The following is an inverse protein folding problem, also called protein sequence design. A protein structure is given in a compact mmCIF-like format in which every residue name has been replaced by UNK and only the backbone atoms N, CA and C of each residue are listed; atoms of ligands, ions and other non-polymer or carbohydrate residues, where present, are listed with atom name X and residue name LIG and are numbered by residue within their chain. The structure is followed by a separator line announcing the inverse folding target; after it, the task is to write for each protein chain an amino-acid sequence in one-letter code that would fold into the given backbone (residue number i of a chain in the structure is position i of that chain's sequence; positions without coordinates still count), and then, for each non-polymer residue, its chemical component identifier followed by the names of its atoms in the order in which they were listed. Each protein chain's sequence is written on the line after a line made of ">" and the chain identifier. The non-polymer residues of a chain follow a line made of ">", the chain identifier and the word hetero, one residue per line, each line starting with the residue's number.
data_IF_724870679113
#
_entry.id   IF_724870679113
#
_cell.length_a   1.000
_cell.length_b   1.000
_cell.length_c   1.000
_cell.angle_alpha   90.00
_cell.angle_beta   90.00
_cell.angle_gamma   90.00
#
_symmetry.space_group_name_H-M   'P 1'
#
loop_
_entity.id
_entity.type
_entity.pdbx_description
1 polymer ?
#
# COMPACT_ATOMS: atom_id res chain seq x y z
N UNK A 1 -45.05 25.72 -9.53
CA UNK A 1 -43.78 25.38 -10.43
C UNK A 1 -43.13 25.09 -8.92
N UNK A 2 -42.24 23.75 -8.80
CA UNK A 2 -41.69 23.05 -8.29
C UNK A 2 -40.55 23.60 -7.65
N UNK A 3 -40.03 23.51 -6.25
CA UNK A 3 -39.25 23.96 -5.18
C UNK A 3 -38.07 22.80 -5.27
N UNK A 4 -36.82 23.14 -6.38
CA UNK A 4 -35.58 21.82 -6.46
C UNK A 4 -34.82 21.91 -5.15
N UNK A 5 -34.92 21.16 -4.51
CA UNK A 5 -34.27 20.75 -3.01
C UNK A 5 -32.72 20.30 -3.75
N UNK A 6 -31.58 21.12 -3.38
CA UNK A 6 -30.58 20.52 -3.96
C UNK A 6 -30.01 19.58 -2.56
N UNK A 7 -30.15 18.57 -2.87
CA UNK A 7 -29.19 17.44 -1.85
C UNK A 7 -27.74 18.09 -2.32
N UNK A 8 -27.28 18.57 -1.63
CA UNK A 8 -25.77 18.35 -1.43
C UNK A 8 -25.48 16.83 -0.98
N UNK A 9 -25.26 16.00 -1.58
CA UNK A 9 -24.31 14.78 -1.33
C UNK A 9 -23.29 15.33 -1.26
N UNK A 10 -22.95 15.23 0.38
CA UNK A 10 -21.77 14.83 0.59
C UNK A 10 -21.34 13.79 0.85
N UNK A 11 -20.50 12.86 -0.51
CA UNK A 11 -19.33 12.16 -0.74
C UNK A 11 -18.41 12.33 0.24
N UNK A 12 -18.74 11.76 1.60
CA UNK A 12 -17.42 11.86 2.53
C UNK A 12 -16.39 10.77 2.28
N UNK A 13 -15.66 11.03 1.29
CA UNK A 13 -14.78 10.24 0.74
C UNK A 13 -13.76 10.18 2.32
N UNK A 14 -13.56 9.03 3.10
CA UNK A 14 -13.14 8.83 4.19
C UNK A 14 -12.06 7.81 3.52
N UNK A 15 -11.02 8.92 3.39
CA UNK A 15 -9.18 8.57 2.48
C UNK A 15 -9.09 7.75 4.58
N UNK A 16 -8.83 6.68 4.71
CA UNK A 16 -8.74 5.84 5.66
C UNK A 16 -7.39 5.63 5.68
N UNK A 17 -6.43 6.47 6.49
CA UNK A 17 -5.40 6.73 6.82
C UNK A 17 -5.06 5.11 7.32
N UNK A 18 -5.28 3.93 6.41
CA UNK A 18 -4.66 2.53 7.44
C UNK A 18 -2.91 3.39 7.49
N UNK A 19 -2.60 3.74 8.40
CA UNK A 19 -1.00 3.15 8.67
C UNK A 19 -0.37 2.13 7.95
N UNK A 20 0.60 1.88 6.48
CA UNK A 20 0.96 0.59 5.98
C UNK A 20 2.11 0.61 7.14
N UNK A 21 2.94 1.02 8.06
CA UNK A 21 3.57 0.80 9.17
C UNK A 21 2.95 -0.19 10.38
N UNK A 22 1.54 -0.26 10.32
CA UNK A 22 0.95 -1.53 11.00
C UNK A 22 1.21 -2.58 10.41
N UNK A 23 0.86 -3.05 8.92
CA UNK A 23 0.98 -4.18 8.19
C UNK A 23 2.53 -4.64 8.19
N UNK A 24 3.45 -3.82 8.05
CA UNK A 24 4.92 -4.35 7.74
C UNK A 24 5.63 -4.54 9.09
N UNK A 25 5.00 -4.82 10.22
CA UNK A 25 5.85 -4.75 11.07
C UNK A 25 6.79 -6.24 11.03
N UNK A 26 6.55 -6.92 11.20
CA UNK A 26 7.80 -7.85 10.79
C UNK A 26 9.05 -8.06 9.85
N UNK A 27 8.64 -7.41 8.64
CA UNK A 27 9.42 -7.95 7.48
C UNK A 27 10.08 -5.82 7.94
N UNK A 28 9.76 -4.90 8.70
CA UNK A 28 10.40 -3.39 8.61
C UNK A 28 12.11 -3.58 8.83
N UNK A 29 12.39 -4.71 9.81
CA UNK A 29 14.04 -4.96 9.98
C UNK A 29 14.44 -5.49 8.66
N UNK A 30 14.08 -6.33 7.50
CA UNK A 30 15.07 -6.62 6.35
C UNK A 30 14.96 -5.26 5.15
N UNK A 31 14.42 -4.02 6.21
CA UNK A 31 14.59 -2.45 5.11
C UNK A 31 16.09 -2.74 4.88
N UNK A 32 17.11 -2.79 4.10
CA UNK A 32 18.27 -1.71 3.79
C UNK A 32 18.39 -0.37 4.43
N UNK A 33 19.08 -0.21 5.03
CA UNK A 33 19.03 1.17 5.70
C UNK A 33 19.34 2.43 4.50
N UNK A 34 19.27 3.60 5.01
CA UNK A 34 18.90 5.01 4.65
C UNK A 34 18.69 5.05 3.02
N UNK A 35 17.26 4.72 2.39
CA UNK A 35 17.13 4.34 1.32
C UNK A 35 15.67 5.02 1.49
N UNK A 36 14.89 5.75 0.67
CA UNK A 36 13.37 6.08 0.70
C UNK A 36 12.70 5.38 -0.43
N UNK A 37 12.20 4.19 0.25
CA UNK A 37 11.31 3.18 -0.46
C UNK A 37 9.92 2.98 -0.38
N UNK A 38 9.06 2.84 -1.61
CA UNK A 38 7.86 3.18 -1.35
C UNK A 38 7.14 1.55 -1.38
N UNK A 39 6.14 0.99 -0.47
CA UNK A 39 5.56 -0.24 -0.98
C UNK A 39 4.31 -0.16 -1.51
N UNK A 40 4.41 -0.65 -2.53
CA UNK A 40 3.28 -1.05 -3.31
C UNK A 40 2.16 -2.39 -3.01
N UNK A 41 0.82 -1.85 -2.89
CA UNK A 41 0.29 -2.62 -2.01
C UNK A 41 -1.07 -2.47 -3.14
N UNK A 42 -2.31 -3.85 -3.04
CA UNK A 42 -3.56 -3.65 -3.62
C UNK A 42 -4.55 -4.36 -3.17
N UNK A 43 -5.59 -3.51 -2.74
CA UNK A 43 -6.46 -3.64 -1.92
C UNK A 43 -7.99 -3.84 -2.63
N UNK A 44 -8.61 -4.86 -2.83
CA UNK A 44 -9.37 -5.28 -3.53
C UNK A 44 -10.44 -5.60 -2.55
N UNK A 45 -11.76 -5.11 -2.63
CA UNK A 45 -13.17 -5.49 -1.83
C UNK A 45 -14.20 -6.21 -2.79
N UNK A 46 -13.83 -7.44 -2.14
CA UNK A 46 -14.96 -8.47 -2.61
C UNK A 46 -15.88 -9.49 -1.67
N UNK A 47 -17.06 -9.30 -1.66
CA UNK A 47 -17.91 -9.53 -0.84
C UNK A 47 -17.94 -9.45 0.52
N UNK A 48 -17.55 -8.31 1.06
CA UNK A 48 -17.56 -8.37 2.37
C UNK A 48 -16.06 -8.98 3.01
N UNK A 49 -15.42 -9.28 2.10
CA UNK A 49 -13.79 -9.36 2.68
C UNK A 49 -12.60 -8.38 1.88
N UNK A 50 -12.16 -8.00 3.00
CA UNK A 50 -10.96 -7.31 2.21
C UNK A 50 -9.71 -8.32 2.11
N UNK A 51 -9.27 -7.84 0.92
CA UNK A 51 -7.80 -8.89 0.13
C UNK A 51 -6.32 -7.54 -0.18
N UNK A 52 -6.01 -7.70 0.87
CA UNK A 52 -4.36 -6.48 0.67
C UNK A 52 -3.70 -7.91 -0.01
N UNK A 53 -2.82 -7.22 -1.29
CA UNK A 53 -1.75 -8.23 -2.16
C UNK A 53 -0.75 -7.08 -2.21
N UNK A 54 0.34 -7.89 -2.01
CA UNK A 54 1.52 -7.19 -2.46
C UNK A 54 1.98 -6.99 -3.78
N UNK A 55 2.09 -6.20 -4.11
CA UNK A 55 2.68 -5.70 -5.81
C UNK A 55 4.12 -5.77 -5.61
N UNK A 56 4.56 -4.42 -5.12
CA UNK A 56 6.05 -4.59 -5.64
C UNK A 56 6.43 -3.47 -4.83
N UNK A 57 7.80 -3.13 -4.74
CA UNK A 57 8.42 -1.60 -4.00
C UNK A 57 9.21 -0.90 -4.49
N UNK A 58 9.00 0.21 -4.70
CA UNK A 58 9.87 0.71 -5.56
C UNK A 58 10.35 2.29 -5.12
N UNK A 59 12.00 2.98 -5.59
CA UNK A 59 12.23 3.60 -4.91
C UNK A 59 11.09 5.09 -5.29
N UNK A 60 10.96 5.94 -3.98
CA UNK A 60 9.99 7.13 -4.29
C UNK A 60 10.13 8.15 -5.11
N UNK A 61 11.33 8.36 -5.64
CA UNK A 61 11.78 9.61 -6.54
C UNK A 61 11.81 8.69 -8.25
N UNK A 62 11.68 7.62 -8.09
CA UNK A 62 12.36 7.08 -9.58
C UNK A 62 11.16 5.91 -10.04
N UNK A 63 10.39 5.80 -9.20
CA UNK A 63 8.89 4.74 -9.57
C UNK A 63 9.84 3.31 -9.93
N UNK A 64 10.86 2.98 -10.34
CA UNK A 64 11.22 1.69 -10.55
C UNK A 64 12.70 1.61 -9.23
N UNK A 65 12.90 0.40 -8.89
CA UNK A 65 14.23 0.13 -8.27
C UNK A 65 15.38 -0.19 -8.99
N UNK A 66 16.33 0.30 -8.61
CA UNK A 66 17.74 0.40 -9.31
C UNK A 66 18.10 -1.55 -8.93
N UNK A 67 19.09 -2.05 -9.87
CA UNK A 67 19.63 -3.46 -9.78
C UNK A 67 19.84 -3.80 -8.76
N UNK A 68 20.61 -2.72 -8.17
CA UNK A 68 21.26 -2.77 -6.74
C UNK A 68 20.20 -3.03 -5.58
N UNK A 69 19.23 -1.88 -5.15
CA UNK A 69 17.89 -2.25 -4.65
C UNK A 69 17.06 -3.04 -4.87
N UNK A 70 17.03 -3.62 -5.92
CA UNK A 70 15.94 -4.51 -5.93
C UNK A 70 16.82 -6.04 -5.31
N UNK A 71 18.09 -6.30 -5.64
CA UNK A 71 18.92 -7.35 -5.05
C UNK A 71 18.35 -7.17 -3.37
N UNK A 72 19.17 -6.30 -3.25
CA UNK A 72 19.38 -5.72 -1.42
C UNK A 72 17.94 -5.99 -0.66
N UNK A 73 16.76 -5.79 -1.57
CA UNK A 73 15.29 -5.80 -0.71
C UNK A 73 14.46 -7.15 -1.51
N UNK A 74 15.64 -7.55 -2.24
CA UNK A 74 14.55 -9.11 -1.97
C UNK A 74 14.06 -9.89 -0.83
N UNK A 75 14.47 -9.99 0.48
CA UNK A 75 14.39 -10.64 1.81
C UNK A 75 13.35 -9.66 2.34
N UNK A 76 12.91 -7.96 2.18
CA UNK A 76 12.28 -7.39 2.47
C UNK A 76 10.80 -7.81 1.86
N UNK A 77 11.15 -7.90 -0.07
CA UNK A 77 9.92 -8.17 -0.55
C UNK A 77 9.11 -9.52 -0.74
N UNK A 78 9.65 -10.45 -0.12
CA UNK A 78 9.79 -12.02 0.45
C UNK A 78 9.05 -12.59 0.98
N UNK A 79 9.40 -11.43 2.37
CA UNK A 79 8.70 -10.93 3.63
C UNK A 79 7.18 -10.42 3.60
N UNK A 80 7.04 -9.14 2.57
CA UNK A 80 5.85 -8.99 2.42
C UNK A 80 4.67 -9.83 1.82
N UNK A 81 5.28 -10.12 0.61
CA UNK A 81 4.32 -11.24 -0.15
C UNK A 81 3.93 -12.34 1.15
N UNK A 82 5.19 -13.19 1.69
CA UNK A 82 4.35 -13.55 3.11
C UNK A 82 3.15 -13.49 3.82
N UNK A 83 3.26 -11.94 4.02
CA UNK A 83 2.30 -11.50 5.21
C UNK A 83 1.10 -11.20 4.46
N UNK A 84 0.98 -10.10 3.05
CA UNK A 84 0.14 -9.81 2.56
C UNK A 84 -1.00 -10.66 2.04
N UNK A 85 0.13 -11.64 0.82
CA UNK A 85 -0.63 -12.59 0.22
C UNK A 85 -1.47 -14.25 1.13
N UNK A 86 -1.39 -13.84 1.99
CA UNK A 86 -2.20 -15.29 2.79
C UNK A 86 -3.39 -15.05 3.29
#
# INVERSE_FOLDING_TARGET
>A
MKRFYLLCLACMVFAGMAQASTDLSPCRTLIPDNHDYQVVVKYALNKNKETTRFVGVTEKDKGELSPEHKKALQPFMACLKKQLDN
#
